data_IF_999955191030
#
_entry.id   IF_999955191030
#
_cell.length_a   1.000
_cell.length_b   1.000
_cell.length_c   1.000
_cell.angle_alpha   90.00
_cell.angle_beta   90.00
_cell.angle_gamma   90.00
#
_symmetry.space_group_name_H-M   'P 1'
#
loop_
_entity.id
_entity.type
_entity.pdbx_description
1 polymer ?
#
# COMPACT_ATOMS: atom_id res chain seq x y z
N UNK A 1 -5.32 0.26 5.05
CA UNK A 1 -4.16 0.85 4.40
C UNK A 1 -3.52 2.34 4.10
N UNK A 2 -4.87 3.20 3.85
CA UNK A 2 -4.89 4.94 3.73
C UNK A 2 -4.03 5.35 4.84
N UNK A 3 -3.85 4.61 6.04
CA UNK A 3 -3.57 5.64 7.09
C UNK A 3 -1.98 4.99 7.15
N UNK A 4 -1.69 3.96 6.39
CA UNK A 4 -0.20 3.76 6.67
C UNK A 4 0.31 4.03 5.82
N UNK A 5 -0.36 4.52 4.92
CA UNK A 5 0.34 5.30 3.62
C UNK A 5 0.63 6.60 3.85
N UNK A 6 -0.45 7.08 4.32
CA UNK A 6 -0.17 8.54 4.94
C UNK A 6 0.64 8.90 6.22
N UNK A 7 0.64 8.19 7.14
CA UNK A 7 1.57 8.37 7.93
C UNK A 7 3.19 8.07 7.30
N UNK A 8 3.31 7.03 6.76
CA UNK A 8 4.53 7.09 5.32
C UNK A 8 4.86 8.49 5.03
N UNK A 9 3.79 8.65 4.14
CA UNK A 9 4.24 10.04 3.03
C UNK A 9 4.33 11.61 4.27
N UNK A 10 3.91 11.52 5.46
CA UNK A 10 4.24 11.92 6.55
C UNK A 10 5.87 12.03 7.10
N UNK A 11 6.37 11.14 6.49
CA UNK A 11 7.98 10.83 7.02
C UNK A 11 8.07 9.69 7.95
N UNK A 12 6.87 9.16 8.65
CA UNK A 12 6.30 8.44 10.04
C UNK A 12 7.58 7.23 9.58
N UNK A 13 8.39 6.79 11.16
CA UNK A 13 9.09 6.05 10.99
C UNK A 13 8.66 4.53 11.17
N UNK A 14 8.81 3.88 10.13
CA UNK A 14 8.21 2.25 10.02
C UNK A 14 7.72 1.84 12.02
N UNK A 15 9.06 2.23 12.51
CA UNK A 15 8.25 1.45 14.05
C UNK A 15 7.16 2.03 14.67
N UNK A 16 7.13 3.18 14.54
CA UNK A 16 6.39 4.59 14.81
C UNK A 16 4.53 4.02 14.98
N UNK A 17 4.66 3.36 13.10
CA UNK A 17 3.63 3.08 12.52
C UNK A 17 3.14 1.57 12.45
N UNK A 18 4.37 0.71 12.97
CA UNK A 18 3.76 -0.58 12.86
C UNK A 18 3.16 -0.67 14.41
N UNK A 19 3.49 0.19 15.78
CA UNK A 19 2.90 0.43 16.75
C UNK A 19 1.43 1.59 16.50
N UNK A 20 1.24 2.02 16.08
CA UNK A 20 0.29 2.81 15.61
C UNK A 20 -0.93 1.94 15.15
N UNK A 21 -0.12 0.88 14.15
CA UNK A 21 -1.45 0.44 13.66
C UNK A 21 -1.65 -0.99 14.32
N UNK A 22 -0.79 -1.73 14.85
CA UNK A 22 -1.25 -2.62 15.53
C UNK A 22 -0.29 -3.34 14.48
N UNK A 23 0.61 -3.87 13.49
CA UNK A 23 1.14 -4.93 12.65
C UNK A 23 2.57 -4.88 12.67
N UNK A 24 3.01 -5.78 12.61
CA UNK A 24 4.62 -6.17 11.99
C UNK A 24 5.07 -5.77 10.90
N UNK A 25 5.96 -5.36 10.89
CA UNK A 25 6.74 -4.60 10.00
C UNK A 25 6.44 -5.18 8.42
N UNK A 26 6.59 -6.63 8.43
CA UNK A 26 6.79 -7.08 7.01
C UNK A 26 4.66 -6.99 6.43
N UNK A 27 3.76 -6.94 7.34
CA UNK A 27 2.62 -6.58 6.78
C UNK A 27 2.36 -5.69 6.74
N UNK A 28 2.77 -3.94 7.77
CA UNK A 28 2.63 -3.21 7.60
C UNK A 28 3.24 -2.73 6.20
N UNK A 29 4.13 -2.92 5.64
CA UNK A 29 5.34 -2.72 4.11
C UNK A 29 4.57 -3.20 3.28
N UNK A 30 3.78 -4.60 3.41
CA UNK A 30 2.85 -5.00 2.16
C UNK A 30 1.35 -3.96 2.01
N UNK A 31 0.97 -3.70 3.56
CA UNK A 31 -0.43 -3.04 3.04
C UNK A 31 0.33 -1.38 2.23
N UNK A 32 1.20 -0.95 3.04
CA UNK A 32 2.13 0.30 2.47
C UNK A 32 2.10 0.56 0.93
N UNK A 33 2.88 -1.04 0.40
CA UNK A 33 2.82 -0.91 -1.01
C UNK A 33 1.27 -1.23 -1.80
N UNK A 34 0.41 -1.66 -1.29
CA UNK A 34 -0.94 -2.07 -1.82
C UNK A 34 -1.70 -0.72 -1.42
N UNK A 35 -1.22 0.33 -0.73
CA UNK A 35 -2.21 1.42 -1.56
C UNK A 35 -1.25 2.67 -2.28
N UNK A 36 -0.11 2.03 -2.10
CA UNK A 36 0.38 2.78 -2.73
C UNK A 36 0.38 2.60 -5.02
N UNK A 37 0.09 0.91 -4.48
CA UNK A 37 -0.03 0.33 -5.98
C UNK A 37 -1.33 1.12 -6.37
N UNK A 38 -2.31 0.94 -5.53
CA UNK A 38 -3.75 1.58 -6.20
C UNK A 38 -3.72 2.80 -5.98
N UNK A 39 -3.20 3.83 -5.84
CA UNK A 39 -3.17 5.25 -6.30
C UNK A 39 -2.65 5.32 -7.50
N UNK A 40 -1.08 4.46 -7.57
CA UNK A 40 -0.61 4.43 -9.00
C UNK A 40 -1.77 4.21 -10.19
N UNK A 41 -2.52 3.01 -9.78
CA UNK A 41 -3.77 2.24 -10.93
C UNK A 41 -4.69 3.27 -11.05
N UNK A 42 -5.11 4.12 -10.08
CA UNK A 42 -5.93 5.44 -10.22
C UNK A 42 -5.52 6.20 -11.22
N UNK A 43 -4.51 6.94 -10.69
CA UNK A 43 -3.65 7.94 -11.57
C UNK A 43 -3.46 7.77 -12.96
N UNK A 44 -3.00 6.30 -13.39
CA UNK A 44 -3.15 6.00 -14.96
C UNK A 44 -4.06 5.59 -15.22
N UNK A 45 -5.79 5.75 -14.77
CA UNK A 45 -6.99 5.51 -15.28
C UNK A 45 -7.00 3.92 -15.65
N UNK A 46 -6.35 3.46 -14.72
CA UNK A 46 -6.22 1.62 -15.26
C UNK A 46 -7.64 1.12 -14.51
N UNK A 47 -8.13 0.26 -15.25
CA UNK A 47 -9.44 -0.88 -14.72
C UNK A 47 -8.74 -1.54 -13.80
N UNK A 48 -8.85 -2.19 -12.80
CA UNK A 48 -8.60 -3.34 -11.93
C UNK A 48 -9.50 -3.92 -11.17
N UNK A 49 -9.60 -4.96 -10.99
CA UNK A 49 -10.72 -5.46 -10.71
C UNK A 49 -9.80 -5.23 -8.79
N UNK A 50 -10.86 -5.46 -7.53
CA UNK A 50 -10.76 -4.92 -6.66
C UNK A 50 -11.07 -6.13 -5.65
N UNK A 51 -11.14 -7.14 -5.95
CA UNK A 51 -11.12 -8.02 -5.52
C UNK A 51 -10.06 -9.00 -5.96
N UNK A 52 -9.26 -8.72 -6.30
CA UNK A 52 -7.49 -9.47 -6.52
C UNK A 52 -6.99 -9.75 -5.20
N UNK A 53 -5.93 -10.27 -5.34
CA UNK A 53 -5.69 -9.99 -3.88
C UNK A 53 -4.01 -9.27 -4.12
N UNK A 54 -4.07 -9.19 -2.84
CA UNK A 54 -3.16 -7.56 -2.58
C UNK A 54 -1.55 -7.80 -3.42
N UNK A 55 -1.41 -9.37 -3.32
CA UNK A 55 -0.09 -9.38 -4.42
C UNK A 55 -0.45 -9.04 -5.49
N UNK A 56 -1.38 -9.30 -6.08
CA UNK A 56 -1.64 -9.87 -7.77
C UNK A 56 -1.91 -7.58 -8.34
N UNK A 57 -2.49 -7.24 -7.62
CA UNK A 57 -2.23 -5.46 -7.79
C UNK A 57 -0.99 -5.08 -7.64
N UNK A 58 -0.27 -5.58 -6.60
CA UNK A 58 1.26 -4.84 -6.58
C UNK A 58 2.05 -5.63 -7.59
N UNK A 59 1.73 -6.57 -8.10
CA UNK A 59 2.37 -6.92 -9.22
C UNK A 59 1.69 -5.98 -10.62
N UNK A 60 0.68 -6.25 -10.88
CA UNK A 60 -0.34 -5.25 -11.66
C UNK A 60 0.53 -4.20 -12.12
N UNK A 61 0.39 -3.15 -10.62
CA UNK A 61 1.00 -1.77 -10.56
C UNK A 61 2.26 -1.86 -11.33
N UNK A 62 3.28 -2.55 -11.00
CA UNK A 62 4.86 -2.74 -11.46
C UNK A 62 4.79 -2.87 -12.81
N UNK A 63 4.07 -3.79 -13.76
CA UNK A 63 4.09 -4.48 -15.20
C UNK A 63 3.43 -3.00 -15.89
N UNK A 64 3.51 -1.67 -15.48
CA UNK A 64 3.46 0.16 -15.92
C UNK A 64 5.04 0.43 -16.75
#
# INVERSE_FOLDING_TARGET
DGKIVWMKAHDERWKNICWHVGLCHAAAHQHWRYGLSLIALNLNRRPFNRKLPILEIIKLARSQ
#
